data_IF_890562264641
#
_entry.id   IF_890562264641
#
_cell.length_a   1.000
_cell.length_b   1.000
_cell.length_c   1.000
_cell.angle_alpha   90.00
_cell.angle_beta   90.00
_cell.angle_gamma   90.00
#
_symmetry.space_group_name_H-M   'P 1'
#
loop_
_entity.id
_entity.type
_entity.pdbx_description
1 polymer ?
#
# COMPACT_ATOMS: atom_id res chain seq x y z
N UNK A 1 -5.65 -23.84 -1.16
CA UNK A 1 -5.05 -22.81 -1.92
C UNK A 1 -4.51 -23.01 -2.82
N UNK A 2 -4.89 -22.56 -4.50
CA UNK A 2 -3.99 -22.93 -5.82
C UNK A 2 -2.85 -22.21 -5.56
N UNK A 3 -1.97 -23.90 -5.77
CA UNK A 3 -0.69 -23.52 -6.24
C UNK A 3 -0.07 -22.64 -6.75
N UNK A 4 -0.72 -22.54 -7.73
CA UNK A 4 -0.08 -21.32 -8.64
C UNK A 4 0.12 -19.66 -8.01
N UNK A 5 -1.17 -19.76 -7.04
CA UNK A 5 -1.59 -18.44 -6.46
C UNK A 5 -0.19 -18.50 -5.23
N UNK A 6 -0.36 -19.31 -4.47
CA UNK A 6 1.00 -19.43 -3.85
C UNK A 6 2.86 -18.42 -3.54
N UNK A 7 2.70 -19.86 -5.10
CA UNK A 7 3.77 -19.15 -6.07
C UNK A 7 4.34 -17.30 -6.69
N UNK A 8 2.70 -17.17 -7.20
CA UNK A 8 2.99 -15.59 -7.37
C UNK A 8 2.80 -14.97 -6.09
N UNK A 9 2.44 -15.31 -5.27
CA UNK A 9 2.27 -14.93 -3.77
C UNK A 9 3.84 -14.20 -2.92
N UNK A 10 4.83 -15.67 -3.16
CA UNK A 10 5.97 -15.61 -2.87
C UNK A 10 7.28 -14.96 -3.90
N UNK A 11 6.55 -14.66 -4.89
CA UNK A 11 7.33 -14.02 -6.15
C UNK A 11 7.05 -12.35 -5.63
N UNK A 12 6.10 -11.58 -5.41
CA UNK A 12 5.70 -10.60 -5.23
C UNK A 12 6.34 -10.01 -3.80
N UNK A 13 6.27 -11.19 -2.62
CA UNK A 13 6.72 -10.67 -1.44
C UNK A 13 8.64 -10.69 -1.85
N UNK A 14 9.18 -11.74 -2.23
CA UNK A 14 10.36 -11.47 -2.65
C UNK A 14 10.72 -10.23 -3.71
N UNK A 15 9.97 -9.68 -4.72
CA UNK A 15 10.21 -8.45 -5.38
C UNK A 15 9.97 -7.28 -4.68
N UNK A 16 9.33 -6.76 -3.45
CA UNK A 16 9.43 -6.22 -2.31
C UNK A 16 10.61 -6.67 -1.78
N UNK A 17 10.90 -7.06 -1.35
CA UNK A 17 12.03 -7.68 -0.29
C UNK A 17 13.67 -7.05 -1.26
N UNK A 18 13.25 -7.36 -2.41
CA UNK A 18 14.94 -6.94 -3.83
C UNK A 18 14.47 -5.39 -3.92
N UNK A 19 13.42 -5.11 -3.78
CA UNK A 19 13.46 -3.37 -4.07
C UNK A 19 13.26 -2.46 -2.62
N UNK A 20 13.25 -3.27 -1.30
CA UNK A 20 14.03 -2.78 -0.29
C UNK A 20 12.61 -2.25 0.25
N UNK A 21 11.60 -2.25 -0.11
CA UNK A 21 10.50 -1.37 0.37
C UNK A 21 9.54 -2.67 1.59
N UNK A 22 9.75 -3.48 1.95
CA UNK A 22 9.59 -4.58 3.25
C UNK A 22 11.05 -4.92 3.39
N UNK A 23 10.92 -5.45 4.99
CA UNK A 23 11.80 -6.08 5.62
C UNK A 23 11.39 -7.13 6.48
N UNK A 24 11.68 -8.55 6.36
CA UNK A 24 11.36 -9.34 7.67
C UNK A 24 11.19 -8.51 9.05
N UNK A 25 10.46 -8.87 9.97
CA UNK A 25 9.70 -8.09 11.34
C UNK A 25 9.63 -9.42 12.02
N UNK A 26 10.24 -9.10 13.43
CA UNK A 26 10.13 -9.42 14.91
C UNK A 26 8.83 -8.71 15.96
N UNK A 27 8.23 -7.75 14.83
CA UNK A 27 7.56 -6.98 15.64
C UNK A 27 6.67 -7.72 16.43
N UNK A 28 5.75 -6.87 17.73
CA UNK A 28 4.78 -7.63 18.65
C UNK A 28 3.71 -6.74 17.86
N UNK A 29 3.40 -6.03 16.77
CA UNK A 29 2.51 -6.27 16.51
C UNK A 29 2.35 -6.53 14.59
N UNK A 30 1.00 -7.39 14.51
CA UNK A 30 0.91 -8.05 13.12
C UNK A 30 -0.74 -7.39 12.67
N UNK A 31 -0.49 -7.03 11.78
CA UNK A 31 -1.91 -7.01 10.46
C UNK A 31 -1.85 -8.26 9.56
N UNK A 32 -3.13 -8.54 9.85
CA UNK A 32 -3.54 -9.62 8.97
C UNK A 32 -3.62 -9.33 6.73
N UNK A 33 -2.53 -9.61 6.16
CA UNK A 33 -2.04 -9.69 5.24
C UNK A 33 -3.24 -11.09 4.02
N UNK A 34 -4.29 -10.25 2.85
CA UNK A 34 -4.17 -11.55 2.83
C UNK A 34 -4.91 -10.97 0.76
N UNK A 35 -4.61 -12.00 0.04
CA UNK A 35 -4.73 -11.60 -1.38
C UNK A 35 -6.36 -11.19 -2.00
N UNK A 36 -6.56 -10.28 -2.75
CA UNK A 36 -7.77 -10.14 -3.19
C UNK A 36 -7.85 -10.18 -4.90
N UNK A 37 -8.81 -11.27 -4.84
CA UNK A 37 -9.16 -11.46 -6.59
C UNK A 37 -10.69 -11.64 -6.85
N UNK A 38 -10.72 -10.26 -7.08
CA UNK A 38 -12.16 -9.32 -7.83
C UNK A 38 -11.97 -9.77 -9.26
N UNK A 39 -13.14 -9.07 -9.89
CA UNK A 39 -13.10 -9.18 -11.10
C UNK A 39 -12.32 -8.29 -11.93
N UNK A 40 -12.24 -6.62 -11.18
CA UNK A 40 -11.19 -5.65 -11.40
C UNK A 40 -9.46 -6.52 -11.55
N UNK A 41 -9.26 -7.65 -10.09
CA UNK A 41 -7.76 -7.74 -10.27
C UNK A 41 -7.78 -9.24 -10.94
N UNK A 42 -9.08 -9.58 -11.54
CA UNK A 42 -8.73 -10.71 -12.45
C UNK A 42 -8.70 -9.96 -14.41
N UNK A 43 -9.33 -9.15 -14.17
CA UNK A 43 -8.83 -7.83 -15.43
C UNK A 43 -7.72 -7.96 -15.65
N UNK A 44 -6.93 -7.16 -14.46
CA UNK A 44 -5.67 -7.19 -14.27
C UNK A 44 -4.35 -8.35 -14.47
N UNK A 45 -5.02 -9.83 -13.97
CA UNK A 45 -4.61 -10.58 -14.30
C UNK A 45 -3.42 -10.67 -13.33
N UNK A 46 -3.62 -9.87 -12.18
CA UNK A 46 -2.75 -9.94 -11.23
C UNK A 46 -3.43 -9.88 -9.78
N UNK A 47 -3.72 -10.86 -8.67
CA UNK A 47 -4.17 -10.85 -7.51
C UNK A 47 -3.33 -9.85 -6.72
N UNK A 48 -3.97 -8.84 -6.26
CA UNK A 48 -3.07 -7.61 -5.03
C UNK A 48 -3.08 -8.07 -3.84
N UNK A 49 -1.84 -7.82 -2.86
CA UNK A 49 -1.86 -7.99 -1.80
C UNK A 49 -2.30 -7.47 -0.83
N UNK A 50 -3.38 -7.14 -0.41
CA UNK A 50 -3.90 -6.02 1.12
C UNK A 50 -3.58 -6.10 2.64
N UNK A 51 -3.38 -4.93 3.03
CA UNK A 51 -2.99 -5.73 4.19
C UNK A 51 -4.19 -4.98 5.38
N UNK A 52 -4.54 -5.68 6.08
CA UNK A 52 -6.14 -5.04 7.02
C UNK A 52 -5.15 -3.87 8.11
N UNK A 53 -5.00 -2.73 7.76
CA UNK A 53 -4.62 -2.00 8.63
C UNK A 53 -6.33 -1.45 9.77
N UNK A 54 -7.07 -1.79 9.30
CA UNK A 54 -8.01 -1.26 10.24
C UNK A 54 -7.72 -1.53 11.81
N UNK A 55 -7.29 -2.48 12.58
CA UNK A 55 -7.10 -2.38 13.71
C UNK A 55 -5.55 -1.46 14.27
N UNK A 56 -5.06 -1.02 13.39
CA UNK A 56 -3.52 0.08 13.43
C UNK A 56 -4.62 1.10 13.42
N UNK A 57 -5.05 1.53 12.20
CA UNK A 57 -5.91 2.97 12.29
C UNK A 57 -6.47 3.34 13.52
N UNK A 58 -7.46 2.21 14.24
CA UNK A 58 -7.81 2.79 15.65
C UNK A 58 -6.99 2.95 16.54
N UNK A 59 -5.80 2.38 16.74
CA UNK A 59 -4.77 2.71 17.38
C UNK A 59 -4.19 4.07 17.23
N UNK A 60 -4.12 4.53 16.22
CA UNK A 60 -3.40 5.94 15.78
C UNK A 60 -4.10 6.96 15.88
N UNK A 61 -3.07 8.48 16.12
CA UNK A 61 -3.90 9.34 16.33
C UNK A 61 -4.22 10.29 14.84
N UNK A 62 -5.66 10.18 15.14
CA UNK A 62 -5.81 11.21 13.39
C UNK A 62 -5.16 12.42 13.32
N UNK A 63 -4.85 12.46 12.14
CA UNK A 63 -4.06 14.02 11.28
C UNK A 63 -5.14 14.45 9.95
N UNK A 64 -5.26 15.63 10.64
CA UNK A 64 -6.14 15.83 9.65
C UNK A 64 -5.38 16.83 8.55
N UNK A 65 -4.94 16.17 7.43
CA UNK A 65 -4.36 17.00 6.22
C UNK A 65 -5.51 17.83 5.86
N UNK A 66 -5.08 19.17 5.41
CA UNK A 66 -6.43 19.92 4.65
C UNK A 66 -6.12 19.92 3.34
N UNK A 67 -7.26 19.08 2.74
CA UNK A 67 -7.15 18.69 1.42
C UNK A 67 -8.12 19.80 0.93
N UNK A 68 -7.35 20.67 0.08
CA UNK A 68 -8.00 21.75 -0.82
C UNK A 68 -8.94 21.64 -1.37
N UNK A 69 -10.56 22.18 -1.45
CA UNK A 69 -11.44 22.35 -2.10
C UNK A 69 -11.11 22.20 -3.60
N UNK A 70 -12.35 21.37 -4.05
CA UNK A 70 -12.45 21.19 -5.36
C UNK A 70 -12.48 22.42 -6.01
N UNK A 71 -13.39 23.70 -5.64
CA UNK A 71 -14.04 24.59 -5.91
C UNK A 71 -12.67 25.70 -5.95
N UNK A 72 -11.74 25.71 -5.22
CA UNK A 72 -10.54 26.98 -5.25
C UNK A 72 -9.09 26.13 -6.17
N UNK A 73 -9.80 24.55 -6.32
CA UNK A 73 -8.28 24.21 -7.58
C UNK A 73 -9.02 24.19 -8.50
N UNK A 74 -10.53 24.32 -9.13
CA UNK A 74 -10.89 25.05 -10.34
C UNK A 74 -10.71 26.62 -10.85
N UNK A 75 -10.40 27.13 -9.58
CA UNK A 75 -10.48 28.39 -9.83
C UNK A 75 -9.21 28.91 -10.56
N UNK A 76 -7.76 28.23 -9.58
CA UNK A 76 -6.73 28.48 -10.12
C UNK A 76 -6.21 27.84 -11.10
N UNK A 77 -7.10 27.45 -12.21
CA UNK A 77 -6.77 26.42 -13.35
C UNK A 77 -7.52 27.19 -14.32
N UNK A 78 -8.53 27.97 -13.85
CA UNK A 78 -9.46 28.43 -15.14
C UNK A 78 -8.61 29.14 -16.40
N UNK A 79 -7.95 30.36 -16.35
CA UNK A 79 -7.13 30.74 -16.86
C UNK A 79 -6.04 29.87 -18.04
N UNK A 80 -5.72 28.36 -17.30
CA UNK A 80 -5.28 27.73 -17.73
C UNK A 80 -5.01 27.43 -19.39
N UNK A 81 -4.51 27.56 -20.28
CA UNK A 81 -4.66 26.64 -21.70
C UNK A 81 -4.35 25.43 -22.02
N UNK A 82 -3.21 25.03 -21.22
CA UNK A 82 -2.40 23.58 -21.36
C UNK A 82 -2.69 22.94 -20.26
N UNK A 83 -2.87 22.00 -19.94
CA UNK A 83 -3.08 20.75 -19.45
C UNK A 83 -1.93 19.43 -19.49
N UNK A 84 -1.50 19.32 -18.15
CA UNK A 84 -0.97 18.27 -18.11
C UNK A 84 -0.78 17.17 -17.12
N UNK A 85 -0.77 15.48 -16.42
CA UNK A 85 -1.26 15.46 -15.53
C UNK A 85 0.03 14.34 -15.31
N UNK A 86 0.54 14.13 -14.40
CA UNK A 86 1.49 13.06 -13.94
C UNK A 86 0.57 12.21 -12.67
N UNK A 87 0.88 11.29 -13.32
CA UNK A 87 0.33 9.97 -12.19
C UNK A 87 1.90 9.49 -11.61
N UNK A 88 1.77 9.07 -9.92
CA UNK A 88 2.78 8.61 -9.67
C UNK A 88 2.59 7.25 -9.59
N UNK A 89 3.26 6.14 -10.22
CA UNK A 89 2.93 4.80 -10.30
C UNK A 89 3.28 4.45 -9.10
N UNK A 90 2.33 3.66 -8.33
CA UNK A 90 3.04 3.39 -6.88
C UNK A 90 3.58 4.17 -5.61
N UNK A 91 2.57 5.10 -5.92
CA UNK A 91 2.78 6.30 -5.02
C UNK A 91 3.52 5.68 -3.81
N UNK A 92 2.34 5.05 -2.85
CA UNK A 92 2.67 4.95 -1.75
C UNK A 92 4.02 4.17 -0.99
N UNK A 93 4.40 3.57 -2.24
CA UNK A 93 5.70 2.74 -1.94
C UNK A 93 6.68 3.62 -1.66
N UNK A 94 6.58 4.49 -2.65
CA UNK A 94 7.93 5.75 -2.63
C UNK A 94 8.09 6.83 -0.93
N UNK A 95 6.97 7.31 -0.46
CA UNK A 95 7.43 7.11 0.41
C UNK A 95 7.57 6.43 1.94
N UNK A 96 8.40 6.30 2.30
CA UNK A 96 9.34 5.79 3.25
C UNK A 96 8.62 6.08 4.54
N UNK A 97 8.13 5.00 5.49
CA UNK A 97 8.15 5.30 6.82
C UNK A 97 9.48 5.85 7.95
N UNK A 98 9.09 6.51 8.55
CA UNK A 98 9.94 6.47 9.80
C UNK A 98 10.74 5.56 10.67
N UNK A 99 11.68 5.00 11.00
CA UNK A 99 12.47 4.36 11.58
C UNK A 99 11.65 3.45 12.68
N UNK A 100 11.37 4.70 13.46
CA UNK A 100 10.79 4.39 14.50
C UNK A 100 9.71 3.86 14.67
N UNK A 101 8.33 4.08 13.74
CA UNK A 101 7.41 3.50 13.65
C UNK A 101 7.24 2.50 12.16
N UNK A 102 8.04 2.05 12.03
CA UNK A 102 8.06 1.09 10.86
C UNK A 102 7.63 -0.08 11.13
N UNK A 103 7.88 -0.79 12.69
CA UNK A 103 6.87 -1.94 13.28
C UNK A 103 5.73 -2.17 13.38
N UNK A 104 5.09 -0.61 13.68
CA UNK A 104 3.65 -0.78 13.41
C UNK A 104 3.01 -1.27 12.45
N UNK A 105 3.70 -0.80 11.06
CA UNK A 105 3.12 -1.53 9.84
C UNK A 105 3.61 -2.39 9.53
N UNK A 106 4.26 -3.48 10.54
CA UNK A 106 4.41 -5.20 10.27
C UNK A 106 3.26 -6.09 10.35
N UNK A 107 3.00 -6.84 9.28
CA UNK A 107 2.09 -7.77 8.28
C UNK A 107 1.95 -9.50 8.38
N UNK A 108 1.37 -9.79 8.74
CA UNK A 108 2.16 -11.41 8.59
C UNK A 108 1.34 -12.03 7.32
N UNK A 109 1.96 -12.86 6.76
CA UNK A 109 1.40 -13.52 5.79
C UNK A 109 1.77 -14.71 6.14
N UNK A 110 1.09 -16.14 4.93
CA UNK A 110 1.22 -17.37 5.39
C UNK A 110 2.52 -17.75 5.73
N UNK A 111 3.40 -17.51 5.05
CA UNK A 111 4.97 -17.76 5.22
C UNK A 111 5.68 -17.01 5.63
N UNK A 112 5.70 -15.82 6.30
CA UNK A 112 6.64 -15.34 7.16
C UNK A 112 5.64 -13.50 7.79
N UNK A 113 6.41 -13.12 8.64
CA UNK A 113 5.73 -11.56 8.87
C UNK A 113 7.12 -10.66 8.82
N UNK A 114 6.30 -9.57 7.77
CA UNK A 114 7.38 -8.70 7.19
C UNK A 114 6.47 -6.82 7.67
N UNK A 115 7.57 -6.01 7.63
CA UNK A 115 7.44 -4.71 7.70
C UNK A 115 8.08 -3.88 6.93
#
# INVERSE_FOLDING_TARGET
MNQELEKHYKLEIQELLNRKLIRPSKSPWSCSAFYVNKNVELERGVPRLVINYKPLNQALRWIRYPIPNKKDLLQKIHDSKIFSKFDMKSRFWQIQITEKDKYKTAFTVPFGQYE
#
